data_IF_049973124198
#
_entry.id   IF_049973124198
#
_cell.length_a   1.000
_cell.length_b   1.000
_cell.length_c   1.000
_cell.angle_alpha   90.00
_cell.angle_beta   90.00
_cell.angle_gamma   90.00
#
_symmetry.space_group_name_H-M   'P 1'
#
loop_
_entity.id
_entity.type
_entity.pdbx_description
1 polymer ?
#
# COMPACT_ATOMS: atom_id res chain seq x y z
N UNK A 1 38.36 14.69 5.48
CA UNK A 1 36.92 14.88 5.04
C UNK A 1 36.99 15.76 3.33
N UNK A 2 38.19 16.95 3.37
CA UNK A 2 38.78 18.16 2.69
C UNK A 2 39.28 17.05 0.87
N UNK A 3 40.23 16.04 1.58
CA UNK A 3 40.09 15.02 0.45
C UNK A 3 39.19 14.30 -0.23
N UNK A 4 38.39 13.69 0.35
CA UNK A 4 36.85 13.21 0.29
C UNK A 4 35.61 14.11 -0.87
N UNK A 5 35.59 15.54 -0.44
CA UNK A 5 35.06 16.30 -0.88
C UNK A 5 35.85 16.58 -2.55
N UNK A 6 37.32 16.42 -2.47
CA UNK A 6 38.18 16.94 -3.62
C UNK A 6 37.68 15.51 -4.42
N UNK A 7 38.22 14.56 -3.91
CA UNK A 7 37.65 13.08 -4.93
C UNK A 7 36.57 13.23 -5.48
N UNK A 8 35.40 13.14 -4.80
CA UNK A 8 33.80 13.44 -5.27
C UNK A 8 33.95 14.62 -6.40
N UNK A 9 34.46 15.89 -6.31
CA UNK A 9 33.89 17.02 -7.12
C UNK A 9 32.44 17.22 -7.05
N UNK A 10 32.08 17.16 -9.01
CA UNK A 10 30.27 17.17 -9.02
C UNK A 10 29.93 15.36 -9.49
N UNK A 11 30.62 14.61 -9.12
CA UNK A 11 30.07 13.19 -9.38
C UNK A 11 29.74 12.78 -8.54
N UNK A 12 28.61 12.24 -8.75
CA UNK A 12 26.63 11.89 -7.82
C UNK A 12 27.21 10.46 -7.79
N UNK A 13 28.04 9.31 -8.69
CA UNK A 13 28.46 8.12 -8.42
C UNK A 13 29.64 7.90 -7.36
N UNK A 14 30.50 8.79 -7.37
CA UNK A 14 31.12 8.51 -6.25
C UNK A 14 30.57 9.48 -5.02
N UNK A 15 30.16 10.02 -4.50
CA UNK A 15 29.32 10.34 -3.57
C UNK A 15 28.17 9.10 -2.83
N UNK A 16 27.62 8.50 -3.74
CA UNK A 16 27.09 7.38 -3.82
C UNK A 16 27.72 6.08 -3.46
N UNK A 17 29.40 5.90 -3.84
CA UNK A 17 30.38 4.94 -3.43
C UNK A 17 30.61 4.95 -1.62
N UNK A 18 30.67 6.51 -1.52
CA UNK A 18 30.81 7.06 -0.10
C UNK A 18 29.92 7.19 1.07
N UNK A 19 28.76 7.51 0.41
CA UNK A 19 27.34 6.95 1.07
C UNK A 19 27.25 5.44 1.54
N UNK A 20 26.88 4.72 0.55
CA UNK A 20 27.40 3.07 0.81
C UNK A 20 28.00 2.61 1.99
N UNK A 21 29.53 3.31 1.96
CA UNK A 21 30.59 2.56 2.83
C UNK A 21 30.12 3.35 4.20
N UNK A 22 29.76 4.95 4.06
CA UNK A 22 29.23 5.28 5.55
C UNK A 22 28.33 4.69 6.12
N UNK A 23 26.70 4.23 5.82
CA UNK A 23 25.96 3.64 5.89
C UNK A 23 26.26 2.55 6.43
N UNK A 24 27.21 1.34 5.62
CA UNK A 24 28.04 -0.13 6.42
C UNK A 24 28.85 0.56 7.36
N UNK A 25 29.60 1.48 7.48
CA UNK A 25 29.97 1.97 8.92
C UNK A 25 29.03 1.82 9.97
N UNK A 26 28.19 2.84 9.91
CA UNK A 26 27.31 3.32 10.79
C UNK A 26 26.44 2.17 11.54
N UNK A 27 26.43 0.99 10.09
CA UNK A 27 25.61 -0.67 10.82
C UNK A 27 26.53 -1.38 11.69
N UNK A 28 27.63 -1.54 10.72
CA UNK A 28 28.65 -2.94 11.48
C UNK A 28 30.06 -1.90 12.10
N UNK A 29 30.55 -0.98 11.88
CA UNK A 29 31.89 -0.28 12.84
C UNK A 29 31.75 -0.66 14.07
N UNK A 30 32.98 -0.90 14.63
CA UNK A 30 33.28 -0.80 15.84
C UNK A 30 33.26 0.15 16.63
N UNK A 31 32.76 0.79 17.81
CA UNK A 31 32.55 1.75 18.20
C UNK A 31 33.54 2.64 19.44
N UNK A 32 34.75 1.67 19.07
CA UNK A 32 35.93 1.98 19.83
C UNK A 32 36.68 2.76 19.11
N UNK A 33 36.54 2.24 17.71
CA UNK A 33 37.45 3.34 16.64
C UNK A 33 37.46 4.65 16.59
N UNK A 34 36.50 4.73 16.31
CA UNK A 34 36.00 7.13 15.68
C UNK A 34 35.28 7.41 16.87
N UNK A 35 35.27 7.48 17.96
CA UNK A 35 34.02 8.25 19.37
C UNK A 35 32.65 7.87 18.63
N UNK A 36 32.03 9.24 18.62
CA UNK A 36 30.89 9.54 18.19
C UNK A 36 30.69 8.90 16.53
N UNK A 37 30.20 7.99 15.99
CA UNK A 37 30.21 7.70 14.70
C UNK A 37 29.39 8.74 14.73
N UNK A 38 27.73 8.89 15.01
CA UNK A 38 27.00 9.70 14.19
C UNK A 38 27.26 11.17 14.14
N UNK A 39 28.01 12.00 14.37
CA UNK A 39 28.74 13.10 14.47
C UNK A 39 30.18 13.27 13.43
N UNK A 40 30.48 12.20 13.69
CA UNK A 40 31.70 11.71 12.40
C UNK A 40 31.22 12.03 11.16
N UNK A 41 29.70 10.75 10.78
CA UNK A 41 28.93 10.72 9.60
C UNK A 41 28.35 12.01 9.10
N UNK A 42 27.83 12.74 10.23
CA UNK A 42 27.02 14.06 10.13
C UNK A 42 28.05 15.29 9.32
N UNK A 43 28.88 15.50 10.06
CA UNK A 43 29.81 16.16 9.88
C UNK A 43 30.89 16.04 8.26
N UNK A 44 31.05 14.79 7.44
CA UNK A 44 31.27 14.59 6.34
C UNK A 44 29.91 14.71 5.67
N UNK A 45 29.00 14.29 5.90
CA UNK A 45 27.81 14.48 4.86
C UNK A 45 27.39 16.25 4.51
N UNK A 46 27.48 17.08 6.06
CA UNK A 46 27.73 18.53 5.70
C UNK A 46 28.60 18.89 5.23
N UNK A 47 29.50 18.41 4.93
CA UNK A 47 31.00 18.87 4.48
C UNK A 47 31.01 18.16 2.75
N UNK A 48 30.20 17.10 2.40
CA UNK A 48 30.50 16.97 0.85
C UNK A 48 28.83 18.04 0.41
N UNK A 49 28.04 18.30 1.23
CA UNK A 49 26.41 19.05 0.64
C UNK A 49 25.92 18.01 -0.19
N UNK A 50 25.00 17.42 -0.46
CA UNK A 50 24.35 16.84 -1.00
C UNK A 50 23.58 17.21 -1.45
N UNK A 51 22.64 18.43 -0.97
CA UNK A 51 21.41 18.79 -1.00
C UNK A 51 22.08 19.95 -2.88
N UNK A 52 22.87 20.44 -2.45
CA UNK A 52 23.75 21.34 -3.38
C UNK A 52 24.32 20.37 -4.66
N UNK A 53 24.72 18.96 -4.53
CA UNK A 53 24.98 18.08 -5.15
C UNK A 53 23.39 17.65 -6.15
N UNK A 54 23.26 17.11 -5.48
CA UNK A 54 21.46 16.96 -6.19
C UNK A 54 20.76 17.62 -7.17
N UNK A 55 20.63 19.14 -5.89
CA UNK A 55 19.62 19.88 -6.82
C UNK A 55 20.40 20.20 -8.26
N UNK A 56 21.97 20.83 -8.45
CA UNK A 56 22.56 20.74 -9.79
C UNK A 56 22.05 20.25 -11.01
N UNK A 57 22.13 18.65 -10.18
CA UNK A 57 21.37 17.61 -11.42
C UNK A 57 19.74 17.46 -11.74
N UNK A 58 19.27 18.15 -11.12
CA UNK A 58 17.63 18.88 -11.20
C UNK A 58 17.81 19.04 -12.94
N UNK A 59 18.42 19.89 -13.02
CA UNK A 59 18.54 21.08 -14.49
C UNK A 59 19.08 19.95 -15.79
N UNK A 60 19.48 18.30 -15.23
CA UNK A 60 20.22 17.60 -16.41
C UNK A 60 19.82 17.39 -17.57
N UNK A 61 20.25 17.30 -18.98
CA UNK A 61 19.81 16.62 -19.82
C UNK A 61 18.96 15.51 -19.85
N UNK A 62 20.10 14.45 -19.39
CA UNK A 62 19.02 13.24 -19.30
C UNK A 62 17.78 12.46 -17.88
N UNK A 63 17.10 12.15 -18.30
CA UNK A 63 15.71 12.12 -17.37
C UNK A 63 15.80 10.92 -16.08
N UNK A 64 17.17 10.23 -16.63
CA UNK A 64 17.11 9.06 -15.28
C UNK A 64 18.27 10.03 -14.05
N UNK A 65 18.83 10.77 -14.91
CA UNK A 65 19.75 11.34 -13.93
C UNK A 65 18.60 12.61 -13.09
N UNK A 66 17.46 13.56 -13.90
CA UNK A 66 16.58 14.11 -13.39
C UNK A 66 15.95 13.58 -12.19
N UNK A 67 15.56 12.44 -12.28
CA UNK A 67 14.44 11.57 -11.39
C UNK A 67 14.95 11.03 -10.21
N UNK A 68 16.53 10.26 -10.64
CA UNK A 68 17.42 10.13 -9.16
C UNK A 68 17.35 11.28 -8.43
N UNK A 69 17.72 12.33 -8.97
CA UNK A 69 17.90 14.08 -8.36
C UNK A 69 16.60 13.94 -7.38
N UNK A 70 15.66 14.03 -7.87
CA UNK A 70 14.40 14.18 -6.98
C UNK A 70 14.14 13.30 -6.32
N UNK A 71 14.19 11.97 -5.96
CA UNK A 71 14.59 11.02 -4.81
C UNK A 71 15.66 11.20 -3.87
N UNK A 72 16.92 11.33 -4.82
CA UNK A 72 18.23 11.78 -3.22
C UNK A 72 17.75 13.23 -2.73
N UNK A 73 17.43 14.36 -3.36
CA UNK A 73 16.94 15.30 -2.60
C UNK A 73 15.51 14.86 -1.37
N UNK A 74 14.74 14.02 -1.59
CA UNK A 74 13.91 13.64 -0.58
C UNK A 74 14.00 13.04 0.44
N UNK A 75 15.27 12.06 0.21
CA UNK A 75 16.14 11.46 0.80
C UNK A 75 16.85 12.18 1.62
N UNK A 76 17.18 13.34 1.87
CA UNK A 76 17.83 14.00 2.81
C UNK A 76 17.04 15.17 3.12
N UNK A 77 15.92 15.10 3.07
CA UNK A 77 14.76 16.51 3.50
C UNK A 77 14.73 16.98 3.02
N UNK A 78 15.56 17.80 1.73
CA UNK A 78 16.23 18.90 1.27
C UNK A 78 14.62 20.07 0.86
N UNK A 79 14.01 20.22 1.44
CA UNK A 79 13.18 20.78 1.49
C UNK A 79 12.60 22.25 0.67
N UNK A 80 14.22 22.99 0.69
CA UNK A 80 14.18 23.89 -0.16
C UNK A 80 14.33 23.81 -1.94
N UNK A 81 14.13 22.29 -2.11
CA UNK A 81 13.87 22.39 -3.81
C UNK A 81 12.47 21.98 -3.81
N UNK A 82 11.48 22.07 -2.91
CA UNK A 82 10.16 21.40 -2.73
C UNK A 82 9.19 21.79 -4.43
N UNK A 83 9.70 22.99 -3.95
CA UNK A 83 8.85 23.88 -5.77
C UNK A 83 9.58 23.63 -6.84
N UNK A 84 10.68 23.09 -6.95
CA UNK A 84 11.66 22.66 -8.24
C UNK A 84 10.76 21.54 -8.87
N UNK A 85 10.83 20.66 -7.48
CA UNK A 85 9.78 18.94 -7.70
C UNK A 85 8.80 18.72 -7.56
N UNK A 86 7.98 19.64 -7.51
CA UNK A 86 6.64 20.07 -8.03
C UNK A 86 6.38 20.63 -9.33
N UNK A 87 7.21 21.11 -9.84
CA UNK A 87 7.28 21.45 -11.42
C UNK A 87 7.88 20.37 -12.04
N UNK A 88 8.63 19.53 -11.53
CA UNK A 88 8.78 18.96 -12.16
C UNK A 88 8.28 17.22 -12.45
N UNK A 89 7.30 17.28 -11.31
CA UNK A 89 6.23 16.37 -11.11
C UNK A 89 4.84 16.48 -12.23
N UNK A 90 5.06 17.60 -12.98
CA UNK A 90 4.19 18.56 -14.07
C UNK A 90 5.10 17.80 -15.48
N UNK A 91 6.00 17.12 -15.26
CA UNK A 91 6.88 17.09 -16.65
C UNK A 91 6.00 15.96 -17.61
N UNK A 92 5.98 16.58 -18.75
CA UNK A 92 5.49 15.68 -19.98
C UNK A 92 6.50 14.72 -19.90
N UNK A 93 7.71 14.14 -19.64
CA UNK A 93 8.48 12.77 -19.34
C UNK A 93 8.16 12.47 -18.52
N UNK A 94 7.02 10.80 -18.61
CA UNK A 94 6.84 10.12 -17.44
C UNK A 94 7.74 9.93 -16.19
N UNK A 95 9.01 9.51 -16.60
CA UNK A 95 10.05 8.83 -15.35
C UNK A 95 10.12 10.19 -15.18
N UNK A 96 10.47 11.07 -15.50
CA UNK A 96 10.47 12.53 -14.83
C UNK A 96 9.62 12.94 -13.50
N UNK A 97 8.43 12.58 -14.02
CA UNK A 97 6.89 12.88 -13.14
C UNK A 97 6.68 12.02 -12.36
N UNK A 98 7.10 10.81 -12.34
CA UNK A 98 6.69 10.21 -11.33
C UNK A 98 7.85 10.25 -10.13
N UNK A 99 8.83 9.77 -10.74
CA UNK A 99 10.04 10.03 -9.81
C UNK A 99 10.24 11.48 -8.40
N UNK A 100 9.52 12.68 -9.33
CA UNK A 100 9.02 13.82 -8.66
C UNK A 100 8.00 13.47 -7.55
N UNK A 101 6.89 13.00 -8.11
CA UNK A 101 5.86 12.81 -7.21
C UNK A 101 6.36 12.12 -6.14
N UNK A 102 7.13 11.00 -6.25
CA UNK A 102 7.68 9.38 -5.57
C UNK A 102 8.13 10.59 -4.28
N UNK A 103 9.53 12.38 -4.44
CA UNK A 103 9.79 12.86 -3.60
C UNK A 103 8.70 13.72 -3.18
N UNK A 104 7.64 14.05 -3.67
CA UNK A 104 6.46 13.94 -2.96
C UNK A 104 6.06 14.07 -2.10
N UNK A 105 5.73 12.59 -2.74
CA UNK A 105 5.17 11.42 -1.34
C UNK A 105 6.21 11.56 -0.39
N UNK A 106 7.79 11.07 -0.65
CA UNK A 106 8.65 11.47 0.41
C UNK A 106 8.30 12.51 1.67
N UNK A 107 8.42 13.98 1.18
CA UNK A 107 8.18 14.81 1.81
C UNK A 107 6.90 14.98 2.90
N UNK A 108 5.63 13.76 2.44
CA UNK A 108 4.48 14.35 2.65
C UNK A 108 3.71 15.69 2.53
N UNK A 109 4.40 16.12 0.94
CA UNK A 109 3.29 16.89 0.12
C UNK A 109 2.12 16.57 -0.39
N UNK A 110 0.88 16.69 0.30
CA UNK A 110 -0.13 15.84 -0.19
C UNK A 110 -0.86 16.38 -1.24
N UNK A 111 -1.04 17.56 -1.44
CA UNK A 111 -1.48 18.81 -2.54
C UNK A 111 -1.14 18.17 -3.45
N UNK A 112 0.29 18.32 -3.53
CA UNK A 112 1.32 17.64 -5.26
C UNK A 112 1.20 16.46 -5.33
N UNK A 113 0.79 15.35 -4.79
CA UNK A 113 0.57 13.89 -4.81
C UNK A 113 -0.69 13.59 -5.43
N UNK A 114 -1.47 14.49 -4.99
CA UNK A 114 -3.25 14.33 -5.65
C UNK A 114 -3.21 15.09 -6.88
N UNK A 115 -2.59 16.29 -6.77
CA UNK A 115 -2.47 16.80 -8.67
C UNK A 115 -1.87 16.49 -9.03
N UNK A 116 -0.94 14.96 -9.14
CA UNK A 116 -0.29 14.17 -9.85
C UNK A 116 -1.12 13.27 -10.62
N UNK A 117 -2.01 12.47 -9.24
CA UNK A 117 -2.73 11.47 -9.15
C UNK A 117 -3.89 11.97 -9.96
N UNK A 118 -4.44 12.98 -9.71
CA UNK A 118 -5.25 13.57 -11.28
C UNK A 118 -5.40 13.75 -12.29
N UNK A 119 -4.12 14.15 -12.44
CA UNK A 119 -3.19 14.20 -13.71
C UNK A 119 -3.08 13.10 -14.62
N UNK A 120 -2.97 12.29 -13.87
CA UNK A 120 -2.14 10.78 -14.61
C UNK A 120 -3.56 9.50 -14.60
N UNK A 121 -4.71 10.67 -13.85
CA UNK A 121 -6.31 9.36 -13.92
C UNK A 121 -6.49 8.83 -15.42
N UNK A 122 -6.46 9.45 -16.52
CA UNK A 122 -7.14 9.05 -17.86
C UNK A 122 -5.53 8.18 -19.09
N UNK A 123 -4.51 8.19 -17.71
CA UNK A 123 -3.46 7.44 -18.61
C UNK A 123 -3.71 6.17 -18.37
N UNK A 124 -3.90 5.49 -19.11
CA UNK A 124 -4.10 4.09 -18.98
C UNK A 124 -2.65 3.50 -19.17
N UNK A 125 -1.25 3.90 -19.17
CA UNK A 125 0.09 3.72 -18.70
C UNK A 125 0.30 3.78 -17.63
N UNK A 126 -0.55 4.42 -16.56
CA UNK A 126 0.05 4.20 -14.98
C UNK A 126 -1.06 3.27 -14.40
N UNK A 127 -0.31 2.44 -13.97
CA UNK A 127 -1.12 1.45 -12.91
C UNK A 127 -1.82 1.69 -11.88
N UNK A 128 -2.23 0.63 -10.96
CA UNK A 128 -2.75 0.84 -9.75
C UNK A 128 -1.60 0.82 -9.19
N UNK A 129 -0.41 -0.35 -9.12
CA UNK A 129 0.56 0.00 -8.75
C UNK A 129 1.23 1.19 -8.04
N UNK A 130 1.46 2.15 -9.28
CA UNK A 130 2.25 3.36 -9.28
C UNK A 130 1.19 3.89 -8.16
N UNK A 131 -0.15 3.67 -7.56
CA UNK A 131 -1.16 4.61 -6.49
C UNK A 131 -0.66 4.17 -5.33
N UNK A 132 -0.32 2.73 -5.43
CA UNK A 132 0.00 2.09 -3.74
C UNK A 132 1.49 2.59 -3.49
N UNK A 133 2.46 2.75 -4.82
CA UNK A 133 3.83 3.04 -4.23
C UNK A 133 3.72 4.65 -3.78
N UNK A 134 3.06 5.41 -4.25
CA UNK A 134 2.87 6.51 -3.75
C UNK A 134 2.10 6.68 -2.25
N UNK A 135 0.79 5.66 -2.38
CA UNK A 135 0.26 6.11 -0.37
C UNK A 135 1.73 5.52 0.71
N UNK A 136 2.10 4.19 -0.17
CA UNK A 136 3.43 3.59 0.51
C UNK A 136 4.19 4.50 1.10
N UNK A 137 4.71 5.50 -0.16
CA UNK A 137 6.07 5.65 0.63
C UNK A 137 5.52 7.28 1.14
N UNK A 138 4.40 7.74 1.11
CA UNK A 138 3.94 9.19 1.87
C UNK A 138 4.11 8.84 3.47
N UNK A 139 5.03 9.92 3.37
CA UNK A 139 5.65 10.28 5.00
C UNK A 139 4.29 10.91 5.50
N UNK A 140 3.44 11.71 5.32
CA UNK A 140 2.43 12.47 6.15
C UNK A 140 0.89 11.46 6.32
N UNK A 141 -0.25 12.65 6.65
CA UNK A 141 -1.15 11.35 7.15
C UNK A 141 -1.72 10.91 5.77
N UNK A 142 -1.59 9.68 5.14
CA UNK A 142 -2.36 9.19 4.54
C UNK A 142 -4.16 9.63 4.60
N UNK A 143 -4.73 10.05 5.32
CA UNK A 143 -6.48 10.72 5.24
C UNK A 143 -6.29 11.40 4.72
N UNK A 144 -5.11 12.49 4.78
CA UNK A 144 -5.19 13.61 4.08
C UNK A 144 -4.98 13.51 2.78
N UNK A 145 -3.78 12.77 2.14
CA UNK A 145 -3.87 12.53 0.88
C UNK A 145 -4.87 11.94 0.24
N UNK A 146 -5.87 10.62 0.66
CA UNK A 146 -7.18 10.25 0.29
C UNK A 146 -7.91 11.39 0.16
N UNK A 147 -8.48 12.26 1.53
CA UNK A 147 -9.10 13.55 0.87
C UNK A 147 -8.85 13.72 -0.52
N UNK A 148 -8.04 14.07 -0.49
CA UNK A 148 -7.75 15.22 -1.66
C UNK A 148 -7.92 14.75 -3.15
N UNK A 149 -7.24 13.05 -3.00
CA UNK A 149 -7.46 12.65 -4.48
C UNK A 149 -8.64 12.03 -4.32
N UNK A 150 -10.01 12.05 -3.58
CA UNK A 150 -11.66 11.50 -3.29
C UNK A 150 -11.97 12.99 -3.84
N UNK A 151 -11.70 14.03 -3.31
CA UNK A 151 -12.32 15.25 -4.29
C UNK A 151 -11.53 15.84 -5.87
N UNK A 152 -10.75 15.42 -5.88
CA UNK A 152 -10.18 15.41 -7.58
C UNK A 152 -10.49 14.99 -8.40
N UNK A 153 -10.70 13.19 -8.17
CA UNK A 153 -10.64 12.19 -9.10
C UNK A 153 -11.95 12.01 -9.30
N UNK A 154 -12.04 11.24 -10.29
CA UNK A 154 -13.40 10.49 -10.54
C UNK A 154 -13.61 8.92 -10.26
N UNK A 155 -14.50 8.17 -10.42
CA UNK A 155 -15.17 6.81 -9.82
C UNK A 155 -13.76 5.96 -9.91
N UNK A 156 -13.39 6.01 -11.28
CA UNK A 156 -12.32 4.75 -11.46
C UNK A 156 -10.62 5.40 -10.65
N UNK A 157 -10.65 6.13 -10.18
CA UNK A 157 -9.11 6.48 -9.11
C UNK A 157 -9.33 5.85 -8.14
N UNK A 158 -10.63 6.71 -7.66
CA UNK A 158 -11.55 6.59 -6.45
C UNK A 158 -11.50 5.21 -5.75
N UNK A 159 -11.44 4.02 -6.52
CA UNK A 159 -11.48 2.54 -6.53
C UNK A 159 -10.29 2.23 -6.21
N UNK A 160 -9.26 3.10 -7.01
CA UNK A 160 -7.87 2.26 -6.83
C UNK A 160 -7.44 2.99 -5.33
N UNK A 161 -8.00 4.09 -5.21
CA UNK A 161 -6.94 4.73 -4.00
C UNK A 161 -8.08 3.49 -2.53
N UNK A 162 -9.37 3.56 -2.54
CA UNK A 162 -9.91 2.66 -1.54
C UNK A 162 -9.50 1.39 -1.86
N UNK A 163 -8.85 0.68 -2.79
CA UNK A 163 -7.97 -0.35 -2.78
C UNK A 163 -6.47 -0.24 -2.20
N UNK A 164 -5.88 0.63 -2.25
CA UNK A 164 -4.66 1.32 -1.77
C UNK A 164 -4.56 1.44 -0.51
N UNK A 165 -5.17 2.21 0.24
CA UNK A 165 -5.54 2.26 1.62
C UNK A 165 -6.92 1.33 2.65
N UNK A 166 -6.99 0.23 1.74
CA UNK A 166 -7.41 -0.28 3.03
C UNK A 166 -6.79 -1.43 3.66
N UNK A 167 -6.12 -1.65 3.41
CA UNK A 167 -4.88 -2.28 4.54
C UNK A 167 -4.04 -1.05 5.57
N UNK A 168 -4.41 0.44 5.62
CA UNK A 168 -4.11 0.73 6.63
C UNK A 168 -5.27 1.42 7.87
N UNK A 169 -6.30 1.03 7.67
CA UNK A 169 -7.42 0.74 8.47
C UNK A 169 -8.13 2.03 8.77
N UNK A 170 -7.99 2.86 7.82
CA UNK A 170 -8.63 4.72 8.00
C UNK A 170 -10.35 4.29 8.26
N UNK A 171 -10.55 4.39 9.52
CA UNK A 171 -11.93 4.01 9.80
C UNK A 171 -12.77 5.84 9.36
N UNK A 172 -12.09 6.55 9.00
CA UNK A 172 -12.55 8.27 8.59
C UNK A 172 -13.25 8.00 7.62
N UNK A 173 -13.20 6.58 6.53
CA UNK A 173 -13.56 6.65 5.44
C UNK A 173 -14.70 5.62 5.41
N UNK A 174 -15.27 5.03 6.25
CA UNK A 174 -16.00 4.18 6.64
C UNK A 174 -17.51 4.02 6.12
N UNK A 175 -18.01 5.54 6.31
CA UNK A 175 -19.29 5.89 5.67
C UNK A 175 -19.48 5.76 4.19
N UNK A 176 -17.91 6.42 3.53
CA UNK A 176 -17.61 6.34 2.06
C UNK A 176 -17.76 4.94 1.63
N UNK A 177 -17.67 3.81 2.48
CA UNK A 177 -16.97 2.79 2.19
C UNK A 177 -18.89 1.85 2.01
N UNK A 178 -19.34 2.49 3.36
CA UNK A 178 -20.94 1.88 3.27
C UNK A 178 -21.70 2.47 2.12
N UNK A 179 -21.41 4.11 1.78
CA UNK A 179 -22.17 3.80 0.51
C UNK A 179 -21.84 3.45 -0.76
N UNK A 180 -20.33 3.23 -0.50
CA UNK A 180 -20.13 2.19 -1.87
C UNK A 180 -20.47 0.99 -2.19
N UNK A 181 -21.16 0.26 -1.08
CA UNK A 181 -21.47 -1.14 -1.06
C UNK A 181 -22.92 -1.35 -1.71
N UNK A 182 -23.41 -0.59 -2.48
CA UNK A 182 -24.81 0.29 -2.57
C UNK A 182 -24.60 0.56 -4.72
N UNK A 183 -23.39 0.99 -4.80
CA UNK A 183 -22.60 1.27 -5.86
C UNK A 183 -23.13 0.20 -7.29
N UNK A 184 -23.84 0.89 -8.77
CA UNK A 184 -24.09 -0.03 -9.73
C UNK A 184 -22.79 -0.50 -10.39
N UNK A 185 -21.43 -0.08 -10.25
CA UNK A 185 -20.02 -0.33 -10.14
C UNK A 185 -19.86 -1.75 -9.54
N UNK A 186 -19.57 -2.89 -10.26
CA UNK A 186 -18.91 -4.31 -9.45
C UNK A 186 -17.65 -3.45 -8.36
N UNK A 187 -17.01 -2.80 -9.57
CA UNK A 187 -15.35 -2.85 -8.66
C UNK A 187 -15.57 -1.78 -7.58
N UNK A 188 -16.64 -1.18 -7.77
CA UNK A 188 -16.80 -0.08 -6.24
C UNK A 188 -17.51 -1.13 -5.19
N UNK A 189 -18.03 -1.69 -5.41
CA UNK A 189 -18.83 -2.79 -4.38
C UNK A 189 -17.83 -3.49 -3.80
N UNK A 190 -16.98 -4.34 -4.41
CA UNK A 190 -15.84 -5.10 -4.23
C UNK A 190 -14.77 -4.46 -3.41
N UNK A 191 -14.28 -3.05 -4.10
CA UNK A 191 -13.24 -2.22 -2.64
C UNK A 191 -13.63 -1.82 -1.65
N UNK A 192 -15.06 -1.45 -1.72
CA UNK A 192 -15.69 -1.14 -0.33
C UNK A 192 -15.57 -2.07 0.38
N UNK A 193 -16.46 -3.32 0.21
CA UNK A 193 -16.63 -4.71 0.80
C UNK A 193 -15.46 -4.68 1.42
N UNK A 194 -14.68 -4.54 0.68
CA UNK A 194 -12.99 -5.35 0.77
C UNK A 194 -12.59 -4.28 2.47
N UNK A 195 -12.54 -2.92 2.11
CA UNK A 195 -12.52 -2.68 3.01
C UNK A 195 -13.26 -2.30 4.54
N UNK A 196 -14.18 -2.60 4.64
CA UNK A 196 -14.95 -2.48 5.50
C UNK A 196 -14.81 -4.00 6.06
N UNK A 197 -14.31 -5.25 5.14
CA UNK A 197 -13.79 -6.30 5.69
C UNK A 197 -12.39 -6.15 6.30
N UNK A 198 -11.61 -5.39 6.33
CA UNK A 198 -10.25 -4.65 6.45
C UNK A 198 -10.16 -4.04 7.62
N UNK A 199 -11.18 -3.36 7.93
CA UNK A 199 -11.68 -2.60 9.14
C UNK A 199 -12.16 -3.76 10.14
N UNK A 200 -12.96 -4.27 9.75
CA UNK A 200 -13.19 -5.43 10.92
C UNK A 200 -13.97 -4.69 12.31
N UNK A 201 -14.78 -3.70 11.84
CA UNK A 201 -16.00 -3.21 12.74
C UNK A 201 -17.27 -4.15 12.80
N UNK A 202 -17.45 -4.57 14.09
CA UNK A 202 -18.46 -5.48 14.02
C UNK A 202 -19.94 -4.25 13.87
N UNK A 203 -19.69 -3.42 13.87
CA UNK A 203 -21.18 -2.44 13.54
C UNK A 203 -21.72 -3.05 11.80
N UNK A 204 -20.39 -3.13 11.04
CA UNK A 204 -20.85 -3.59 9.29
C UNK A 204 -21.16 -4.82 9.34
N UNK A 205 -21.14 -5.77 10.80
CA UNK A 205 -21.29 -7.21 10.05
C UNK A 205 -22.71 -7.60 9.12
N UNK A 206 -23.50 -6.92 9.54
CA UNK A 206 -25.19 -7.01 8.92
C UNK A 206 -25.10 -6.77 7.63
N UNK A 207 -23.70 -5.27 6.80
CA UNK A 207 -23.80 -4.96 5.82
C UNK A 207 -22.92 -6.07 4.87
N UNK A 208 -22.14 -6.69 5.74
CA UNK A 208 -20.97 -7.46 4.97
C UNK A 208 -21.83 -8.94 4.83
N UNK A 209 -22.67 -9.70 5.79
CA UNK A 209 -23.84 -10.70 5.70
C UNK A 209 -24.47 -9.99 4.39
N UNK A 210 -24.92 -9.49 3.93
CA UNK A 210 -25.63 -8.99 2.96
C UNK A 210 -24.94 -8.90 1.46
N UNK A 211 -23.74 -8.46 1.74
CA UNK A 211 -23.03 -8.63 0.83
C UNK A 211 -22.80 -10.05 0.30
N UNK A 212 -22.73 -11.03 1.05
CA UNK A 212 -22.53 -12.63 1.31
C UNK A 212 -23.57 -13.11 0.11
N UNK A 213 -24.72 -12.35 -0.54
CA UNK A 213 -25.77 -12.45 -1.33
C UNK A 213 -25.68 -11.35 -2.60
N UNK A 214 -24.85 -10.78 -2.79
CA UNK A 214 -24.24 -10.01 -4.17
C UNK A 214 -24.71 -10.60 -5.18
N UNK A 215 -25.19 -10.29 -6.82
CA UNK A 215 -25.37 -11.10 -7.76
C UNK A 215 -23.57 -10.93 -7.88
N UNK A 216 -22.62 -10.38 -7.95
CA UNK A 216 -21.19 -10.77 -8.22
C UNK A 216 -20.45 -11.66 -7.43
N UNK A 217 -20.03 -12.68 -7.61
CA UNK A 217 -19.30 -13.37 -6.57
C UNK A 217 -18.12 -12.95 -6.34
N UNK A 218 -17.00 -12.19 -6.71
CA UNK A 218 -15.83 -11.30 -5.83
C UNK A 218 -16.73 -10.81 -4.60
N UNK A 219 -17.53 -9.42 -4.63
CA UNK A 219 -18.29 -9.07 -3.72
C UNK A 219 -18.80 -9.83 -2.02
N UNK A 220 -19.18 -11.39 -2.93
CA UNK A 220 -19.59 -12.37 -2.16
C UNK A 220 -18.02 -13.26 -0.99
N UNK A 221 -17.17 -13.50 -1.95
CA UNK A 221 -15.75 -13.67 -1.64
C UNK A 221 -15.17 -12.67 -0.63
N UNK A 222 -15.06 -11.27 -1.08
CA UNK A 222 -15.31 -10.34 -0.20
C UNK A 222 -15.63 -10.31 0.99
N UNK A 223 -17.06 -10.10 0.89
CA UNK A 223 -17.61 -10.20 2.20
C UNK A 223 -17.25 -11.23 3.28
N UNK A 224 -17.10 -12.29 2.93
CA UNK A 224 -16.94 -14.10 3.42
C UNK A 224 -15.82 -13.64 4.47
N UNK A 225 -14.70 -13.27 3.37
CA UNK A 225 -13.03 -12.75 3.95
C UNK A 225 -13.76 -11.57 5.04
N UNK A 226 -14.05 -11.00 5.09
CA UNK A 226 -14.84 -9.75 5.82
C UNK A 226 -15.25 -10.03 7.04
N UNK A 227 -16.45 -11.07 7.08
CA UNK A 227 -16.94 -11.81 8.14
C UNK A 227 -15.88 -12.79 8.91
N UNK A 228 -15.26 -13.40 8.21
CA UNK A 228 -14.00 -13.81 8.98
C UNK A 228 -13.24 -13.22 10.46
N UNK A 229 -12.99 -11.86 9.75
CA UNK A 229 -12.37 -10.86 10.88
C UNK A 229 -13.11 -10.77 12.15
N UNK A 230 -14.51 -10.40 12.03
CA UNK A 230 -15.29 -10.24 13.20
C UNK A 230 -15.85 -11.21 13.59
N UNK A 231 -15.44 -11.74 15.16
CA UNK A 231 -15.77 -12.67 16.30
C UNK A 231 -16.72 -12.70 16.63
N UNK A 232 -18.14 -13.09 16.09
CA UNK A 232 -19.40 -12.77 16.55
C UNK A 232 -20.14 -14.59 15.94
N UNK A 233 -21.10 -14.77 16.91
CA UNK A 233 -21.89 -16.10 16.44
C UNK A 233 -22.13 -15.77 14.79
N UNK A 234 -23.11 -14.57 14.81
CA UNK A 234 -23.43 -14.62 13.75
C UNK A 234 -22.88 -14.14 12.50
N UNK A 235 -21.22 -13.18 12.65
CA UNK A 235 -20.55 -13.94 11.45
C UNK A 235 -20.30 -14.69 10.95
N UNK A 236 -20.27 -16.10 12.35
CA UNK A 236 -19.92 -17.42 11.68
C UNK A 236 -20.99 -17.94 10.98
N UNK A 237 -22.46 -18.11 11.45
CA UNK A 237 -23.63 -18.57 10.92
C UNK A 237 -23.74 -17.78 9.48
N UNK A 238 -23.46 -16.33 9.19
CA UNK A 238 -22.91 -15.64 7.71
C UNK A 238 -21.76 -16.53 7.10
N UNK A 239 -20.97 -16.82 7.14
CA UNK A 239 -19.64 -17.64 6.69
C UNK A 239 -20.30 -19.24 6.59
N UNK A 240 -20.96 -20.15 7.80
CA UNK A 240 -21.06 -21.35 7.35
C UNK A 240 -22.13 -21.31 6.28
N UNK A 241 -23.40 -20.52 5.60
CA UNK A 241 -24.02 -20.22 4.68
C UNK A 241 -23.07 -20.30 3.68
N UNK A 242 -22.34 -19.21 3.75
CA UNK A 242 -21.44 -18.97 2.53
C UNK A 242 -20.99 -20.13 1.67
N UNK A 243 -20.61 -21.16 2.68
CA UNK A 243 -19.97 -22.13 2.03
C UNK A 243 -20.44 -23.17 1.16
N UNK A 244 -21.78 -23.13 1.24
CA UNK A 244 -23.14 -23.79 0.35
C UNK A 244 -22.75 -23.11 -1.41
N UNK A 245 -22.25 -21.94 -1.57
CA UNK A 245 -22.48 -21.05 -2.26
C UNK A 245 -22.12 -21.97 -3.49
N UNK A 246 -23.10 -21.28 -4.94
CA UNK A 246 -22.07 -21.99 -6.29
C UNK A 246 -20.89 -21.41 -6.72
N UNK A 247 -20.02 -20.77 -6.32
CA UNK A 247 -18.89 -20.40 -6.83
C UNK A 247 -18.28 -20.96 -5.89
N UNK A 248 -17.08 -21.99 -6.34
CA UNK A 248 -15.93 -22.84 -6.02
C UNK A 248 -14.92 -21.38 -4.78
N UNK A 249 -14.75 -20.09 -5.91
CA UNK A 249 -14.32 -19.14 -5.08
C UNK A 249 -14.85 -18.37 -3.50
N UNK A 250 -16.05 -18.73 -3.42
CA UNK A 250 -17.03 -18.20 -2.49
C UNK A 250 -16.51 -19.45 -1.63
N UNK A 251 -16.68 -20.69 -1.67
CA UNK A 251 -16.96 -21.53 -0.86
C UNK A 251 -15.41 -22.21 -0.12
N UNK A 252 -14.37 -21.91 -0.38
CA UNK A 252 -12.74 -21.48 -0.41
C UNK A 252 -12.64 -20.20 0.34
N UNK A 253 -12.94 -19.25 0.10
CA UNK A 253 -13.30 -18.25 1.17
C UNK A 253 -13.69 -18.28 2.23
N UNK A 254 -14.96 -19.04 2.70
CA UNK A 254 -15.50 -19.46 3.65
C UNK A 254 -15.24 -20.44 4.33
N UNK A 255 -14.07 -21.70 3.98
CA UNK A 255 -13.44 -22.17 4.19
C UNK A 255 -12.22 -21.76 5.28
N UNK A 256 -11.41 -21.10 4.58
CA UNK A 256 -10.53 -20.33 4.83
C UNK A 256 -10.61 -19.54 5.96
N UNK A 257 -11.90 -18.84 6.18
CA UNK A 257 -12.14 -17.92 7.00
C UNK A 257 -12.97 -18.88 8.42
N UNK A 258 -13.26 -20.28 7.91
CA UNK A 258 -13.81 -21.12 8.91
C UNK A 258 -12.65 -21.82 9.76
N UNK A 259 -11.17 -22.09 9.20
CA UNK A 259 -10.25 -22.60 10.15
C UNK A 259 -9.16 -21.63 10.15
N UNK A 260 -9.45 -20.14 9.69
CA UNK A 260 -8.61 -19.11 10.82
C UNK A 260 -9.64 -18.94 11.65
N UNK A 261 -10.58 -18.64 11.97
CA UNK A 261 -10.90 -18.74 13.50
C UNK A 261 -10.81 -19.80 14.65
N UNK A 262 -10.15 -20.48 14.12
CA UNK A 262 -10.15 -22.22 14.93
C UNK A 262 -11.86 -22.46 15.59
N UNK A 263 -12.85 -22.51 14.64
CA UNK A 263 -14.25 -22.97 14.94
C UNK A 263 -13.88 -24.40 15.49
N UNK A 264 -14.69 -24.96 15.78
CA UNK A 264 -15.17 -26.07 17.16
C UNK A 264 -15.12 -27.26 15.90
N UNK A 265 -14.23 -28.30 16.72
CA UNK A 265 -14.40 -29.67 15.59
C UNK A 265 -15.59 -29.76 15.26
N UNK A 266 -16.41 -29.99 16.02
CA UNK A 266 -18.15 -30.34 15.71
C UNK A 266 -18.82 -29.47 14.57
N UNK A 267 -18.37 -27.86 14.33
CA UNK A 267 -18.52 -27.11 13.61
C UNK A 267 -18.13 -27.72 12.30
N UNK A 268 -17.05 -28.07 11.95
CA UNK A 268 -16.22 -29.04 11.03
C UNK A 268 -17.16 -30.08 10.45
N UNK A 269 -17.06 -30.76 11.39
CA UNK A 269 -17.72 -31.95 11.31
C UNK A 269 -19.12 -32.25 10.49
N UNK A 270 -20.48 -31.44 11.18
CA UNK A 270 -21.04 -31.03 10.42
C UNK A 270 -21.57 -30.87 9.15
N UNK A 271 -20.70 -29.98 8.75
CA UNK A 271 -20.33 -29.67 7.12
C UNK A 271 -19.54 -30.85 6.77
N UNK A 272 -18.56 -31.44 6.88
CA UNK A 272 -18.27 -32.98 6.31
C UNK A 272 -19.04 -34.02 5.90
N UNK A 273 -19.82 -34.48 6.80
CA UNK A 273 -20.78 -35.11 7.20
C UNK A 273 -22.17 -34.63 6.40
N UNK A 274 -22.44 -33.74 6.19
CA UNK A 274 -23.56 -32.85 5.49
C UNK A 274 -23.56 -33.24 4.24
N UNK A 275 -24.88 -33.43 3.08
CA UNK A 275 -25.15 -33.62 2.43
C UNK A 275 -24.69 -32.95 0.97
N UNK A 276 -23.68 -31.83 1.47
CA UNK A 276 -23.53 -30.91 0.09
C UNK A 276 -21.88 -31.61 0.10
N UNK A 277 -21.80 -31.84 -0.81
CA UNK A 277 -19.81 -32.61 -0.92
C UNK A 277 -19.41 -31.24 -1.58
N UNK A 278 -19.59 -30.09 -1.94
CA UNK A 278 -19.26 -29.43 -2.86
C UNK A 278 -18.55 -28.61 -1.08
N UNK A 279 -19.60 -28.35 -0.55
CA UNK A 279 -18.87 -27.41 0.90
C UNK A 279 -18.27 -28.42 1.93
N UNK A 280 -18.16 -29.80 1.82
CA UNK A 280 -17.07 -30.62 2.51
C UNK A 280 -15.98 -30.71 1.63
N UNK A 281 -15.52 -30.97 0.21
CA UNK A 281 -14.58 -30.42 -0.24
C UNK A 281 -13.73 -29.33 -0.12
N UNK A 282 -14.39 -28.07 -0.10
CA UNK A 282 -13.84 -26.74 0.53
C UNK A 282 -13.29 -27.18 1.38
N UNK A 283 -13.57 -27.26 2.60
CA UNK A 283 -13.39 -27.50 4.05
C UNK A 283 -12.12 -28.60 3.90
N UNK A 284 -11.96 -29.79 3.05
CA UNK A 284 -11.29 -30.68 3.21
C UNK A 284 -9.84 -29.98 2.56
N UNK A 285 -10.28 -29.34 1.33
CA UNK A 285 -9.07 -28.58 0.72
C UNK A 285 -8.26 -27.48 1.76
N UNK A 286 -9.27 -26.42 2.35
CA UNK A 286 -8.60 -25.86 3.45
C UNK A 286 -7.86 -26.08 4.77
N UNK A 287 -8.31 -27.02 5.19
CA UNK A 287 -7.63 -27.86 6.34
C UNK A 287 -6.36 -28.32 5.69
N UNK A 288 -6.44 -28.86 4.25
CA UNK A 288 -5.33 -29.65 4.08
C UNK A 288 -3.88 -28.41 3.24
N UNK A 289 -4.23 -27.64 3.26
CA UNK A 289 -3.64 -26.65 2.59
C UNK A 289 -3.39 -25.52 4.13
N UNK A 290 -3.80 -25.50 5.13
CA UNK A 290 -3.50 -25.33 6.50
C UNK A 290 -2.38 -25.98 7.45
N UNK A 291 -2.04 -27.47 6.67
CA UNK A 291 -1.21 -28.20 7.16
C UNK A 291 -0.08 -28.24 6.60
N UNK A 292 -0.04 -27.73 5.35
CA UNK A 292 1.18 -28.06 4.22
C UNK A 292 1.84 -26.60 4.26
N UNK A 293 0.69 -25.44 5.13
CA UNK A 293 2.03 -24.05 5.69
C UNK A 293 2.48 -24.25 7.02
N UNK A 294 2.41 -25.52 8.28
CA UNK A 294 2.89 -25.21 9.09
C UNK A 294 4.09 -26.08 9.13
N UNK A 295 4.73 -26.75 7.87
CA UNK A 295 5.64 -27.29 8.07
C UNK A 295 6.28 -26.98 6.83
N UNK A 296 6.41 -26.31 6.16
CA UNK A 296 7.77 -25.09 5.78
C UNK A 296 7.54 -24.01 6.12
#
# INVERSE_FOLDING_TARGET
IKALKKLMGNDHKIFEMISAQLCFWEEYGDENTLGNKTEVIDEIYAELDPEKLFSDLLKANNKYTVGYACRRLADFDAYDYLGDILELSKSKNRDVAYNAAMALSRYGYAEGVADFIARIENDKKYSFRLVNELFDNFSADKAELASMVFEKCEEYMKINVIKAISDYCLFEFEPMYIDGTSSKNPAMRIACVKALGDLANPKNEQLLITATYDKDWVVRSSAVKGLGKIDTPRSLEGIKEAIKDKEWWVRQSAAGALINRNVSVSDIEDILGGYDKYAADAVKYALYRSIDMKEG
#
